data_IF_049609770070
#
_entry.id   IF_049609770070
#
_cell.length_a   1.000
_cell.length_b   1.000
_cell.length_c   1.000
_cell.angle_alpha   90.00
_cell.angle_beta   90.00
_cell.angle_gamma   90.00
#
_symmetry.space_group_name_H-M   'P 1'
#
loop_
_entity.id
_entity.type
_entity.pdbx_description
1 polymer ?
#
# COMPACT_ATOMS: atom_id res chain seq x y z
N UNK A 1 26.83 3.82 5.57
CA UNK A 1 26.01 3.46 4.79
C UNK A 1 24.93 4.42 5.32
N UNK A 2 23.86 5.46 4.52
CA UNK A 2 22.68 6.02 5.30
C UNK A 2 21.82 5.43 5.59
N UNK A 3 20.86 5.24 6.93
CA UNK A 3 20.27 4.47 7.54
C UNK A 3 19.03 4.18 6.30
N UNK A 4 18.22 5.56 5.61
CA UNK A 4 17.40 5.82 4.51
C UNK A 4 18.27 4.62 3.36
N UNK A 5 19.63 4.64 3.21
CA UNK A 5 19.69 3.92 1.93
C UNK A 5 19.40 2.67 2.10
N UNK A 6 20.34 2.28 3.43
CA UNK A 6 20.01 0.51 4.14
C UNK A 6 18.30 0.42 3.82
N UNK A 7 17.17 1.18 4.41
CA UNK A 7 15.72 0.96 4.12
C UNK A 7 15.27 0.63 2.58
N UNK A 8 15.67 1.76 2.15
CA UNK A 8 15.34 1.70 0.71
C UNK A 8 15.35 0.70 -0.10
N UNK A 9 16.66 0.51 0.16
CA UNK A 9 17.68 -0.94 -0.50
C UNK A 9 17.08 -2.65 -0.14
N UNK A 10 16.56 -2.50 1.72
CA UNK A 10 15.64 -3.54 1.78
C UNK A 10 14.06 -3.65 1.18
N UNK A 11 13.79 -2.48 0.84
CA UNK A 11 12.14 -2.32 0.57
C UNK A 11 12.26 -3.02 -1.05
N UNK A 12 13.57 -2.67 -1.97
CA UNK A 12 13.55 -2.63 -3.41
C UNK A 12 13.74 -4.53 -3.38
N UNK A 13 14.80 -5.19 -2.64
CA UNK A 13 14.95 -6.77 -2.40
C UNK A 13 13.67 -7.15 -1.86
N UNK A 14 12.76 -6.70 -1.12
CA UNK A 14 11.56 -7.40 -0.23
C UNK A 14 10.70 -7.30 -1.68
N UNK A 15 10.32 -6.27 -2.33
CA UNK A 15 9.36 -6.33 -3.32
C UNK A 15 10.01 -7.28 -4.43
N UNK A 16 11.29 -7.53 -5.06
CA UNK A 16 11.50 -8.01 -5.63
C UNK A 16 11.36 -10.40 -5.21
N UNK A 17 11.57 -10.36 -3.68
CA UNK A 17 10.89 -11.23 -3.07
C UNK A 17 9.68 -11.70 -3.67
N UNK A 18 8.50 -10.55 -3.11
CA UNK A 18 7.45 -10.90 -4.10
C UNK A 18 6.81 -11.16 -5.09
N UNK A 19 7.26 -10.47 -6.07
CA UNK A 19 7.23 -10.57 -7.24
C UNK A 19 7.74 -11.93 -7.31
N UNK A 20 8.94 -12.19 -7.05
CA UNK A 20 9.36 -13.80 -7.25
C UNK A 20 8.76 -15.12 -6.91
N UNK A 21 8.14 -14.57 -5.67
CA UNK A 21 7.18 -15.41 -4.93
C UNK A 21 5.50 -15.63 -5.46
N UNK A 22 5.43 -14.69 -6.09
CA UNK A 22 3.58 -14.73 -6.68
C UNK A 22 3.89 -15.63 -7.85
N UNK A 23 5.18 -15.36 -8.78
CA UNK A 23 5.62 -16.25 -10.05
C UNK A 23 5.24 -17.67 -9.56
N UNK A 24 6.21 -17.92 -8.74
CA UNK A 24 6.45 -19.34 -8.06
C UNK A 24 5.08 -19.64 -7.43
N UNK A 25 4.13 -19.08 -7.18
CA UNK A 25 2.24 -20.00 -7.14
C UNK A 25 2.13 -19.47 -8.02
N UNK A 26 2.46 -18.81 -9.08
CA UNK A 26 1.49 -19.27 -10.33
C UNK A 26 1.80 -20.65 -11.28
N UNK A 27 2.88 -20.76 -11.03
CA UNK A 27 3.69 -21.71 -11.89
C UNK A 27 3.63 -22.73 -11.03
N UNK A 28 3.14 -23.36 -9.99
CA UNK A 28 2.93 -23.98 -9.00
C UNK A 28 1.47 -24.41 -9.39
N UNK A 29 0.65 -23.32 -9.04
CA UNK A 29 -0.96 -23.57 -9.47
C UNK A 29 -1.14 -24.25 -11.09
N UNK A 30 -0.28 -23.97 -12.02
CA UNK A 30 -0.32 -24.35 -13.43
C UNK A 30 0.41 -25.79 -13.36
N UNK A 31 0.88 -26.00 -12.96
CA UNK A 31 1.13 -27.05 -12.87
C UNK A 31 0.87 -28.59 -12.39
N UNK A 32 0.01 -28.16 -10.95
CA UNK A 32 -0.91 -29.20 -10.50
C UNK A 32 -2.45 -28.76 -11.28
N UNK A 33 -2.36 -27.91 -12.36
CA UNK A 33 -3.80 -27.38 -12.51
C UNK A 33 -4.87 -27.20 -11.51
N UNK A 34 -4.53 -26.52 -10.49
CA UNK A 34 -5.37 -26.53 -9.16
C UNK A 34 -5.31 -25.03 -8.74
N UNK A 35 -6.29 -23.80 -8.65
CA UNK A 35 -5.87 -22.73 -8.20
C UNK A 35 -6.34 -23.35 -6.33
N UNK A 36 -5.47 -22.81 -5.92
CA UNK A 36 -5.62 -22.62 -4.22
C UNK A 36 -5.63 -21.15 -3.46
N UNK A 37 -5.41 -20.35 -4.51
CA UNK A 37 -5.72 -19.01 -3.73
C UNK A 37 -4.23 -18.42 -3.42
N UNK A 38 -4.15 -17.17 -2.69
CA UNK A 38 -3.20 -16.70 -2.22
C UNK A 38 -3.67 -15.85 -1.30
N UNK A 39 -2.82 -15.52 0.05
CA UNK A 39 -3.33 -14.43 1.16
C UNK A 39 -2.27 -13.41 1.01
N UNK A 40 -2.83 -11.85 0.99
CA UNK A 40 -1.96 -10.89 1.35
C UNK A 40 -1.45 -10.98 2.26
N UNK A 41 -1.79 -11.31 3.55
CA UNK A 41 -0.97 -11.11 5.24
C UNK A 41 0.56 -11.71 4.98
N UNK A 42 1.02 -12.12 3.80
CA UNK A 42 2.34 -12.29 3.83
C UNK A 42 3.52 -11.46 3.53
N UNK A 43 2.72 -10.33 2.77
CA UNK A 43 3.17 -9.21 2.15
C UNK A 43 3.21 -8.20 3.35
N UNK A 44 2.16 -7.61 4.44
CA UNK A 44 1.95 -7.00 5.71
C UNK A 44 3.32 -8.00 6.50
N UNK A 45 3.89 -9.31 6.27
CA UNK A 45 4.86 -9.60 7.47
C UNK A 45 6.18 -9.25 6.89
N UNK A 46 6.04 -9.07 5.18
CA UNK A 46 7.40 -9.29 4.95
C UNK A 46 8.15 -7.61 5.16
N UNK A 47 6.76 -6.51 5.58
CA UNK A 47 7.25 -4.89 5.50
C UNK A 47 7.27 -4.42 7.00
N UNK A 48 7.40 -5.65 8.10
CA UNK A 48 7.58 -5.39 9.16
C UNK A 48 8.90 -4.84 9.92
N UNK A 49 9.09 -3.95 10.39
CA UNK A 49 8.18 -3.30 11.03
C UNK A 49 7.77 -1.54 10.16
N UNK A 50 6.15 -1.78 9.89
CA UNK A 50 5.70 -0.73 8.64
C UNK A 50 5.74 0.41 9.19
N UNK A 51 5.91 0.75 10.29
CA UNK A 51 5.62 1.93 10.87
C UNK A 51 7.60 2.52 10.65
N UNK A 52 8.59 1.33 10.34
CA UNK A 52 9.97 2.32 10.24
C UNK A 52 9.83 1.91 8.73
N UNK A 53 9.75 0.71 7.89
CA UNK A 53 9.85 0.57 6.20
C UNK A 53 8.91 1.64 5.39
N UNK A 54 7.74 1.63 5.78
CA UNK A 54 6.69 2.39 4.64
C UNK A 54 5.50 3.15 5.63
N UNK A 55 5.67 3.61 6.06
CA UNK A 55 5.14 4.56 7.32
C UNK A 55 5.11 6.58 6.42
N UNK A 56 4.29 6.75 6.15
CA UNK A 56 3.77 7.92 5.19
C UNK A 56 3.07 8.94 6.02
N UNK A 57 2.32 9.19 6.96
CA UNK A 57 2.15 10.10 7.77
C UNK A 57 0.83 9.97 8.52
N UNK A 58 0.38 10.67 8.97
CA UNK A 58 -0.89 10.88 9.78
C UNK A 58 -2.11 11.47 9.19
N UNK A 59 -2.86 11.00 8.82
CA UNK A 59 -4.73 12.16 8.89
C UNK A 59 -4.16 13.64 9.09
N UNK A 60 -4.76 14.58 9.11
CA UNK A 60 -4.57 15.84 9.30
C UNK A 60 -5.40 16.01 10.86
N UNK A 61 -6.73 15.27 10.90
CA UNK A 61 -7.49 14.65 12.22
C UNK A 61 -6.71 14.58 13.47
N UNK A 62 -5.91 13.43 12.93
CA UNK A 62 -5.13 12.60 14.47
C UNK A 62 -3.99 13.59 14.27
N UNK A 63 -3.30 14.31 13.53
CA UNK A 63 -2.00 15.31 13.35
C UNK A 63 -2.79 16.12 14.58
N UNK A 64 -3.59 16.97 14.33
CA UNK A 64 -4.04 17.83 14.69
C UNK A 64 -4.29 17.86 16.68
N UNK A 65 -4.68 16.53 16.79
CA UNK A 65 -5.13 16.16 18.06
C UNK A 65 -3.88 15.71 18.63
N UNK A 66 -2.75 15.43 18.20
CA UNK A 66 -1.29 14.57 18.64
C UNK A 66 -1.17 15.13 20.40
N UNK A 67 -1.25 16.93 20.60
CA UNK A 67 -1.39 17.12 22.05
C UNK A 67 -2.78 16.53 23.06
N UNK A 68 -3.98 16.49 22.44
CA UNK A 68 -4.55 15.97 23.40
C UNK A 68 -5.19 14.29 23.65
N UNK A 69 -5.08 14.09 22.39
CA UNK A 69 -4.46 12.38 22.52
C UNK A 69 -5.80 11.59 22.67
N UNK A 70 -6.98 12.72 22.40
CA UNK A 70 -8.67 12.20 22.20
C UNK A 70 -8.69 11.01 21.30
N UNK A 71 -8.64 11.11 20.05
CA UNK A 71 -8.70 10.73 19.29
C UNK A 71 -8.33 9.11 18.93
N UNK A 72 -9.38 8.31 18.81
CA UNK A 72 -8.60 6.66 18.44
C UNK A 72 -8.19 6.79 17.20
N UNK A 73 -6.46 6.50 16.75
CA UNK A 73 -5.76 6.20 16.41
C UNK A 73 -5.90 4.57 15.65
N UNK A 74 -5.78 4.45 14.51
CA UNK A 74 -6.02 3.44 13.73
C UNK A 74 -4.68 3.05 12.21
N UNK A 75 -3.98 2.50 12.23
CA UNK A 75 -3.35 2.13 11.39
C UNK A 75 -4.09 2.08 10.02
N UNK A 76 -3.86 2.28 9.20
CA UNK A 76 -4.55 1.78 7.49
C UNK A 76 -3.54 1.91 6.33
N UNK A 77 -3.25 1.17 5.94
CA UNK A 77 -2.74 1.03 4.27
C UNK A 77 -3.24 1.93 3.57
N UNK A 78 -2.61 2.70 2.95
CA UNK A 78 -2.66 3.50 1.77
C UNK A 78 -3.78 2.96 0.17
N UNK A 79 -2.73 2.04 -0.14
CA UNK A 79 -3.13 0.90 -0.86
C UNK A 79 -3.47 -0.74 0.13
N UNK A 80 -5.10 -1.15 0.18
CA UNK A 80 -5.13 -2.04 0.37
C UNK A 80 -4.39 -3.29 -0.17
N UNK A 81 -3.53 -4.29 0.86
CA UNK A 81 -2.79 -5.32 0.63
C UNK A 81 -3.40 -6.24 0.20
N UNK A 82 -4.34 -6.48 0.30
CA UNK A 82 -5.32 -7.74 -0.91
C UNK A 82 -5.55 -6.98 -2.33
N UNK A 83 -6.03 -5.71 -2.28
CA UNK A 83 -6.48 -5.20 -3.39
C UNK A 83 -5.05 -4.95 -4.51
N UNK A 84 -3.63 -4.75 -3.70
CA UNK A 84 -2.29 -4.43 -4.64
C UNK A 84 -2.12 -5.93 -5.01
N UNK A 85 -2.28 -7.19 -3.95
CA UNK A 85 -1.75 -8.38 -4.51
C UNK A 85 -2.69 -9.07 -5.67
N UNK A 86 -3.63 -8.60 -5.77
CA UNK A 86 -4.20 -8.91 -7.07
C UNK A 86 -4.33 -8.27 -8.36
N UNK A 87 -3.67 -7.43 -8.05
CA UNK A 87 -3.06 -5.90 -9.14
C UNK A 87 -2.04 -6.80 -9.76
N UNK A 88 -1.07 -6.86 -8.49
CA UNK A 88 0.54 -7.80 -9.07
C UNK A 88 0.18 -8.95 -9.59
N UNK A 89 -0.72 -9.81 -9.40
CA UNK A 89 -0.98 -10.55 -10.01
C UNK A 89 -1.50 -10.71 -11.26
N UNK A 90 -2.62 -10.04 -11.48
CA UNK A 90 -3.28 -9.08 -13.08
C UNK A 90 -1.61 -9.20 -13.88
N UNK A 91 -1.02 -7.98 -13.00
CA UNK A 91 0.49 -7.26 -13.98
C UNK A 91 1.41 -8.58 -14.74
N UNK A 92 1.60 -9.67 -13.25
CA UNK A 92 2.21 -10.90 -13.79
C UNK A 92 1.78 -11.62 -14.87
N UNK A 93 0.42 -12.09 -15.14
CA UNK A 93 -0.28 -12.81 -16.29
C UNK A 93 -0.31 -11.70 -17.36
N UNK A 94 -0.27 -10.43 -17.30
CA UNK A 94 -0.09 -10.03 -19.27
C UNK A 94 1.19 -10.23 -19.83
N UNK A 95 2.09 -10.45 -18.98
CA UNK A 95 3.65 -10.48 -19.39
C UNK A 95 3.75 -9.30 -20.36
N UNK A 96 3.63 -7.82 -20.05
CA UNK A 96 3.34 -6.54 -20.85
C UNK A 96 4.87 -5.98 -19.89
N UNK A 97 5.23 -6.21 -18.37
CA UNK A 97 6.48 -5.31 -17.73
C UNK A 97 7.15 -6.10 -17.17
N UNK A 98 8.26 -6.05 -17.47
CA UNK A 98 9.38 -6.85 -16.32
C UNK A 98 9.41 -6.89 -15.04
N UNK A 99 9.88 -7.81 -14.81
CA UNK A 99 9.84 -7.72 -12.98
C UNK A 99 10.20 -6.65 -12.29
N UNK A 100 11.23 -5.79 -12.48
CA UNK A 100 11.52 -5.01 -11.98
C UNK A 100 10.82 -3.87 -12.00
N UNK A 101 9.77 -3.60 -13.33
CA UNK A 101 8.94 -2.61 -13.51
C UNK A 101 7.81 -2.90 -12.25
N UNK A 102 7.70 -4.00 -11.57
CA UNK A 102 6.53 -4.61 -10.87
C UNK A 102 6.80 -4.33 -9.72
N UNK A 103 8.01 -4.41 -9.42
CA UNK A 103 8.94 -4.36 -8.22
C UNK A 103 8.78 -3.02 -7.69
N UNK A 104 9.01 -2.31 -9.16
CA UNK A 104 9.33 -0.60 -8.71
C UNK A 104 7.58 -0.10 -8.47
N UNK A 105 6.46 -0.91 -9.41
CA UNK A 105 5.10 -0.40 -9.10
C UNK A 105 4.70 -0.87 -7.54
N UNK A 106 5.28 -2.25 -6.98
CA UNK A 106 4.86 -2.56 -5.27
C UNK A 106 5.53 -1.36 -5.01
N UNK A 107 6.57 -0.80 -5.03
CA UNK A 107 7.50 -0.55 -3.66
C UNK A 107 6.54 1.62 -3.45
N UNK A 108 6.24 2.15 -5.28
CA UNK A 108 5.31 2.89 -4.93
C UNK A 108 3.88 2.92 -4.28
N UNK A 109 3.27 1.67 -4.43
CA UNK A 109 2.04 1.99 -4.11
C UNK A 109 1.80 1.45 -2.45
N UNK A 110 3.28 1.29 -1.72
CA UNK A 110 3.48 0.86 -0.56
C UNK A 110 3.25 2.00 0.11
N UNK A 111 2.51 1.92 1.49
CA UNK A 111 2.29 3.29 2.39
C UNK A 111 1.30 2.89 3.61
N UNK A 112 1.76 3.26 4.93
CA UNK A 112 0.80 2.91 5.76
C UNK A 112 0.46 4.46 6.61
N UNK A 113 -0.89 4.40 6.97
CA UNK A 113 -1.06 6.28 7.30
C UNK A 113 -1.70 5.60 8.69
N UNK A 114 -1.58 6.59 9.84
CA UNK A 114 -2.17 6.14 10.84
C UNK A 114 -3.69 7.56 10.78
N UNK A 115 -4.72 7.00 11.09
CA UNK A 115 -6.21 7.80 10.66
C UNK A 115 -6.90 7.38 11.76
N UNK A 116 -8.36 8.17 12.29
CA UNK A 116 -9.24 8.28 12.92
C UNK A 116 -9.93 7.16 12.81
N UNK A 117 -10.67 6.51 13.84
CA UNK A 117 -12.28 5.86 13.73
C UNK A 117 -13.21 6.59 12.74
N UNK A 118 -13.32 7.69 13.07
CA UNK A 118 -14.22 8.32 12.16
C UNK A 118 -13.52 8.15 10.39
N UNK A 119 -12.88 8.53 10.18
CA UNK A 119 -11.95 8.13 8.62
C UNK A 119 -11.96 6.83 8.31
N UNK A 120 -11.65 5.93 9.03
CA UNK A 120 -12.05 4.54 8.99
C UNK A 120 -13.02 4.11 8.62
N UNK A 121 -14.07 4.66 9.28
CA UNK A 121 -15.62 4.30 8.80
C UNK A 121 -15.96 4.99 7.41
N UNK A 122 -15.27 6.07 6.97
CA UNK A 122 -15.55 6.64 5.83
C UNK A 122 -15.08 5.57 4.45
N UNK A 123 -13.65 5.14 4.78
CA UNK A 123 -13.74 3.47 3.89
C UNK A 123 -14.09 2.80 3.85
N UNK A 124 -14.87 2.23 5.01
CA UNK A 124 -16.06 1.02 5.29
C UNK A 124 -17.02 0.86 4.15
N UNK A 125 -17.54 0.09 4.08
CA UNK A 125 -17.78 -0.83 2.46
C UNK A 125 -19.53 -0.46 3.11
N UNK A 126 -20.24 -0.27 4.16
CA UNK A 126 -21.28 0.49 4.41
C UNK A 126 -21.20 2.25 4.02
N UNK A 127 -20.32 2.73 3.52
CA UNK A 127 -19.90 4.36 3.31
C UNK A 127 -19.28 4.65 1.79
N UNK A 128 -18.13 3.58 1.46
CA UNK A 128 -17.54 3.88 0.08
C UNK A 128 -16.97 2.42 -0.97
N UNK A 129 -17.02 1.54 0.34
CA UNK A 129 -16.57 0.34 -0.50
C UNK A 129 -15.13 0.58 -0.15
N UNK A 130 -14.41 1.59 -0.44
CA UNK A 130 -13.13 1.66 -0.34
C UNK A 130 -11.88 1.22 1.02
N UNK A 131 -12.60 0.39 1.51
CA UNK A 131 -11.75 -0.70 2.34
C UNK A 131 -10.94 -1.60 1.87
N UNK A 132 -11.41 -2.27 1.05
CA UNK A 132 -10.94 -3.45 0.35
C UNK A 132 -10.56 -2.49 -1.18
N UNK A 133 -11.02 -1.60 -1.64
CA UNK A 133 -10.39 -1.33 -3.47
C UNK A 133 -10.06 -0.17 -3.44
N UNK A 134 -9.66 0.18 -4.52
CA UNK A 134 -9.29 1.28 -4.79
C UNK A 134 -10.28 2.47 -5.83
N UNK A 135 -10.48 3.91 -5.61
CA UNK A 135 -11.66 4.12 -6.71
C UNK A 135 -11.49 3.19 -8.02
N UNK A 136 -12.77 3.84 -8.56
CA UNK A 136 -13.37 3.28 -9.91
C UNK A 136 -11.91 3.50 -10.90
N UNK A 137 -11.76 3.01 -12.04
CA UNK A 137 -10.95 3.36 -12.61
C UNK A 137 -9.71 3.67 -12.53
N UNK A 138 -9.30 3.73 -11.01
CA UNK A 138 -7.91 3.81 -10.58
C UNK A 138 -6.55 2.80 -11.20
N UNK A 139 -5.91 3.35 -11.88
CA UNK A 139 -4.75 2.67 -12.22
C UNK A 139 -3.24 2.24 -11.42
N UNK A 140 -3.02 0.91 -11.32
CA UNK A 140 -2.10 0.69 -9.94
C UNK A 140 -0.84 1.24 -10.74
N UNK A 141 -0.43 1.45 -12.53
CA UNK A 141 0.82 2.18 -13.08
C UNK A 141 0.86 3.79 -13.03
N UNK A 142 -0.49 4.23 -12.92
CA UNK A 142 -0.25 5.51 -13.32
C UNK A 142 -0.78 6.50 -12.57
N UNK A 143 -1.67 5.77 -11.70
CA UNK A 143 -2.46 6.68 -10.52
C UNK A 143 -1.84 6.44 -9.00
N UNK A 144 -2.25 7.82 -8.57
CA UNK A 144 -1.72 8.22 -7.00
C UNK A 144 -2.43 7.13 -6.11
N UNK A 145 -1.02 6.37 -5.07
CA UNK A 145 -1.76 6.06 -3.85
C UNK A 145 -2.74 6.63 -3.02
N UNK A 146 -2.69 7.94 -2.88
CA UNK A 146 -3.52 8.49 -2.40
C UNK A 146 -5.04 9.05 -2.56
N UNK A 147 -5.53 8.42 -3.74
CA UNK A 147 -6.50 8.85 -4.47
C UNK A 147 -7.73 8.17 -3.42
N UNK A 148 -7.39 6.98 -3.13
CA UNK A 148 -8.43 6.70 -2.02
C UNK A 148 -8.61 7.24 -0.91
N UNK A 149 -7.44 7.94 -0.66
CA UNK A 149 -7.39 8.79 1.04
C UNK A 149 -8.54 10.02 0.83
N UNK A 150 -7.87 10.70 -0.68
CA UNK A 150 -8.59 12.02 -1.04
C UNK A 150 -10.04 11.76 -1.28
N UNK A 151 -10.79 10.51 -1.79
CA UNK A 151 -12.27 10.17 -2.75
C UNK A 151 -12.78 10.34 -0.83
N UNK A 152 -12.15 10.19 0.11
CA UNK A 152 -13.17 10.27 1.28
C UNK A 152 -13.17 11.68 2.19
N UNK A 153 -12.49 12.40 1.56
CA UNK A 153 -11.92 13.73 2.24
C UNK A 153 -10.67 13.76 3.70
N UNK A 154 -10.04 12.68 3.24
CA UNK A 154 -8.71 12.65 3.95
C UNK A 154 -7.33 13.23 3.73
N UNK A 155 -7.01 14.11 4.18
CA UNK A 155 -5.97 14.60 3.94
C UNK A 155 -4.86 13.85 4.93
N UNK A 156 -3.71 14.23 3.77
CA UNK A 156 -2.65 13.31 4.56
C UNK A 156 -1.62 14.28 5.09
N UNK A 157 -0.72 14.13 6.21
CA UNK A 157 0.45 14.71 6.12
C UNK A 157 1.57 14.11 6.95
N UNK A 158 2.76 14.44 6.74
CA UNK A 158 3.98 13.95 7.06
C UNK A 158 4.06 14.57 8.68
N UNK A 159 5.49 14.06 9.12
CA UNK A 159 5.79 13.92 10.94
C UNK A 159 5.54 15.57 11.14
N UNK A 160 6.46 16.45 9.89
CA UNK A 160 6.09 17.81 10.21
C UNK A 160 5.11 18.99 10.28
N UNK A 161 3.60 17.56 10.05
CA UNK A 161 2.29 18.61 9.50
C UNK A 161 2.34 19.13 8.04
N UNK A 162 3.02 18.85 7.46
CA UNK A 162 3.31 19.12 5.69
C UNK A 162 2.35 18.63 5.42
N UNK A 163 0.85 19.12 4.44
CA UNK A 163 0.17 17.88 3.60
C UNK A 163 0.85 17.47 2.28
N UNK A 164 0.65 16.16 1.83
CA UNK A 164 1.18 15.49 1.24
C UNK A 164 0.23 15.41 -0.14
N UNK A 165 0.60 16.14 -0.72
CA UNK A 165 -0.55 15.77 -2.58
C UNK A 165 -0.54 14.91 -3.07
N UNK A 166 0.87 14.13 -3.25
CA UNK A 166 1.10 12.64 -4.37
C UNK A 166 1.85 11.84 -3.35
N UNK A 167 1.50 10.53 -3.60
CA UNK A 167 2.89 9.79 -3.37
C UNK A 167 3.68 9.12 -4.45
N UNK A 168 2.98 9.68 -5.50
CA UNK A 168 4.21 9.69 -7.05
C UNK A 168 5.28 10.19 -6.38
N UNK A 169 6.39 9.03 -6.21
CA UNK A 169 7.90 9.57 -6.11
C UNK A 169 7.87 9.73 -8.00
N UNK A 170 8.34 10.83 -8.09
CA UNK A 170 9.35 10.95 -9.11
C UNK A 170 10.41 9.92 -9.80
N UNK A 171 10.39 8.86 -10.07
CA UNK A 171 11.47 8.52 -10.53
C UNK A 171 12.88 8.57 -11.11
#
# INVERSE_FOLDING_TARGET
>A
MNEEICIEQHLENTCDLIIQHIKNVQIFQKNINKSLGWHSRFMERLFHPEDVLIFKGYSKTIFDDKELGTTKVQKEHIVPMAYLLDELWQLLERKELSDREISTILKRNLGIAYISQSEVKKLDTNYSGLKTKMPDGWNIITDDPLDRLKAVEITLVNEEGQELNTLKSFV
#
